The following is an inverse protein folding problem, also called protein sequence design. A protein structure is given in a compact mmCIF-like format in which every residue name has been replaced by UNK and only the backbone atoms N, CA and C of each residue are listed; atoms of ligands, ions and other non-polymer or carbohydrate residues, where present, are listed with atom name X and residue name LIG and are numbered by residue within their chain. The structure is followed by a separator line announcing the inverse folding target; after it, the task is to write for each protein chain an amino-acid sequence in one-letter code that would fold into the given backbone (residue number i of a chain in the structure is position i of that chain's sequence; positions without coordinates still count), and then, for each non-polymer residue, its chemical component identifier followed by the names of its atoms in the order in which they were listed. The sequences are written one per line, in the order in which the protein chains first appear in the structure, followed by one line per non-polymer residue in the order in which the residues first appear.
data_IF_555418863596
#
_entry.id   IF_555418863596
#
_cell.length_a   1.000
_cell.length_b   1.000
_cell.length_c   1.000
_cell.angle_alpha   90.00
_cell.angle_beta   90.00
_cell.angle_gamma   90.00
#
_symmetry.space_group_name_H-M   'P 1'
#
loop_
_entity.id
_entity.type
_entity.pdbx_description
1 polymer ?
#
# COMPACT_ATOMS: atom_id res chain seq x y z
N UNK A 1 3.24 -10.47 -9.63
CA UNK A 1 2.28 -10.27 -8.39
C UNK A 1 2.34 -8.41 -8.07
N UNK A 2 1.30 -8.54 -7.66
CA UNK A 2 0.64 -6.99 -7.33
C UNK A 2 1.17 -6.89 -6.14
N UNK A 3 1.28 -6.10 -5.54
CA UNK A 3 1.06 -5.78 -4.30
C UNK A 3 1.00 -4.56 -4.11
N UNK A 4 0.01 -3.63 -2.71
CA UNK A 4 -0.50 -2.62 -2.21
C UNK A 4 0.95 -2.49 -1.32
N UNK A 5 1.12 -1.41 -1.22
CA UNK A 5 1.98 -0.43 -0.13
C UNK A 5 1.38 0.39 0.65
N UNK A 6 1.03 0.56 1.68
CA UNK A 6 0.18 1.11 2.45
C UNK A 6 0.24 1.87 3.52
N UNK A 7 -0.55 2.68 4.17
CA UNK A 7 0.24 2.66 5.78
C UNK A 7 -0.13 4.18 6.13
N UNK A 8 -0.05 4.78 7.23
CA UNK A 8 -0.56 6.14 8.02
C UNK A 8 1.06 7.07 7.49
N UNK A 9 -0.06 8.16 7.08
CA UNK A 9 0.70 9.32 6.33
C UNK A 9 1.82 9.99 7.40
N UNK A 10 2.45 9.76 8.40
CA UNK A 10 3.19 9.86 9.11
C UNK A 10 4.20 8.98 9.38
N UNK A 11 4.05 7.82 8.55
CA UNK A 11 5.57 6.58 8.55
C UNK A 11 6.51 6.84 7.74
N UNK A 12 7.78 7.56 7.97
CA UNK A 12 8.81 7.62 7.52
C UNK A 12 9.97 7.05 7.71
N UNK A 13 9.69 5.62 8.12
CA UNK A 13 11.14 4.59 8.17
C UNK A 13 11.01 3.33 7.63
N UNK A 14 11.67 4.13 6.46
CA UNK A 14 12.29 3.66 5.42
C UNK A 14 12.65 2.07 5.60
N UNK A 15 13.53 2.07 6.27
CA UNK A 15 14.78 0.71 6.81
C UNK A 15 13.48 -0.35 6.95
N UNK A 16 12.49 -0.12 7.94
CA UNK A 16 11.27 -1.09 8.31
C UNK A 16 10.71 -1.58 7.29
N UNK A 17 10.56 -0.75 6.53
CA UNK A 17 9.56 -1.29 5.23
C UNK A 17 10.67 -2.03 4.49
N UNK A 18 11.35 -1.62 4.03
CA UNK A 18 12.45 -2.38 3.31
C UNK A 18 12.53 -3.41 3.80
N UNK A 19 13.28 -4.07 5.03
CA UNK A 19 13.85 -5.17 5.83
C UNK A 19 11.80 -6.40 5.29
N UNK A 20 10.91 -5.21 5.77
CA UNK A 20 10.03 -6.17 6.15
C UNK A 20 9.34 -6.40 4.19
N UNK A 21 9.44 -6.00 3.74
CA UNK A 21 9.29 -6.19 2.51
C UNK A 21 9.89 -7.10 1.71
N UNK A 22 11.24 -6.98 1.44
CA UNK A 22 12.19 -8.00 1.20
C UNK A 22 12.41 -8.87 2.16
N UNK A 23 12.04 -9.24 3.04
CA UNK A 23 11.40 -10.54 3.94
C UNK A 23 9.98 -11.21 3.13
N UNK A 24 9.09 -10.30 3.19
CA UNK A 24 7.69 -10.88 2.81
C UNK A 24 7.71 -11.21 1.14
N UNK A 25 8.34 -10.40 0.57
CA UNK A 25 8.63 -10.80 -1.02
C UNK A 25 9.78 -11.44 -1.43
N UNK A 26 10.40 -11.92 -0.68
CA UNK A 26 11.52 -12.97 -1.15
C UNK A 26 11.63 -14.47 -2.13
N UNK A 27 10.02 -14.40 -2.29
CA UNK A 27 9.68 -15.88 -2.72
C UNK A 27 9.22 -15.46 -4.18
N UNK A 28 8.96 -14.22 -4.56
CA UNK A 28 7.79 -13.54 -5.51
C UNK A 28 8.75 -13.37 -6.80
N UNK A 29 8.67 -13.26 -8.09
CA UNK A 29 8.86 -13.16 -8.69
C UNK A 29 7.63 -11.84 -9.65
N UNK A 30 8.61 -10.75 -10.54
CA UNK A 30 7.49 -10.67 -11.55
C UNK A 30 6.97 -9.74 -10.20
N UNK A 31 7.11 -8.69 -9.51
CA UNK A 31 6.73 -7.87 -8.41
C UNK A 31 6.39 -6.15 -9.14
N UNK A 32 5.22 -6.37 -8.91
CA UNK A 32 4.18 -4.75 -9.52
C UNK A 32 4.17 -4.23 -8.00
N UNK A 33 4.60 -3.30 -7.78
CA UNK A 33 4.47 -2.04 -6.54
C UNK A 33 2.45 -1.66 -6.73
N UNK A 34 1.90 -1.38 -5.89
CA UNK A 34 0.51 -0.69 -6.56
C UNK A 34 0.44 0.82 -5.19
N UNK A 35 0.67 1.69 -5.56
CA UNK A 35 0.94 2.97 -5.01
C UNK A 35 -0.67 3.60 -4.60
N UNK A 36 -1.23 4.56 -3.80
CA UNK A 36 -2.28 5.47 -3.51
C UNK A 36 -1.63 6.64 -3.91
N UNK A 37 -0.24 7.07 -4.03
CA UNK A 37 0.46 8.47 -4.18
C UNK A 37 0.17 9.56 -2.59
N UNK A 38 -0.33 8.28 -1.69
CA UNK A 38 -0.26 9.65 -0.54
C UNK A 38 1.47 9.73 0.12
N UNK A 39 1.33 10.75 1.24
CA UNK A 39 1.97 10.79 1.79
C UNK A 39 2.60 9.56 2.70
N UNK A 40 3.77 9.45 3.49
CA UNK A 40 4.19 8.31 4.22
C UNK A 40 4.35 6.97 3.29
N UNK A 41 3.49 6.13 3.99
CA UNK A 41 3.93 4.74 3.74
C UNK A 41 3.72 4.32 1.88
N UNK A 42 2.94 4.68 1.25
CA UNK A 42 2.50 4.95 -0.28
C UNK A 42 4.15 5.61 -0.97
N UNK A 43 4.97 6.45 -0.81
CA UNK A 43 5.83 7.46 -0.76
C UNK A 43 7.07 6.74 -0.74
N UNK A 44 7.00 6.00 0.50
CA UNK A 44 8.56 5.44 0.15
C UNK A 44 8.05 3.53 -0.04
N UNK A 45 7.20 3.24 -0.41
CA UNK A 45 6.77 2.14 -0.67
C UNK A 45 7.25 2.59 -2.30
N UNK A 46 6.70 3.43 -3.27
CA UNK A 46 6.80 3.90 -4.34
C UNK A 46 8.73 3.90 -4.66
N UNK A 47 9.24 4.47 -3.30
CA UNK A 47 10.93 4.49 -3.01
C UNK A 47 11.09 3.13 -3.48
N UNK A 48 11.09 2.18 -2.62
CA UNK A 48 11.35 0.60 -2.37
C UNK A 48 10.90 0.34 -3.78
N UNK A 49 9.76 0.65 -4.59
CA UNK A 49 9.69 -0.47 -5.97
C UNK A 49 10.86 0.17 -6.91
N UNK A 50 11.04 1.76 -6.77
CA UNK A 50 12.21 2.12 -7.66
C UNK A 50 13.93 1.71 -7.20
N UNK A 51 13.82 1.76 -6.07
CA UNK A 51 15.33 1.02 -5.55
C UNK A 51 15.23 -0.44 -5.81
N UNK A 52 13.95 -1.52 -5.95
CA UNK A 52 14.34 -2.34 -6.85
C UNK A 52 13.84 -3.04 -7.79
N UNK A 53 14.33 -2.13 -8.59
CA UNK A 53 13.63 -2.29 -10.19
C UNK A 53 12.11 -2.93 -10.41
N UNK A 54 11.25 -2.89 -9.15
CA UNK A 54 10.02 -3.26 -9.68
C UNK A 54 8.95 -2.43 -10.18
N UNK A 55 7.81 -2.92 -10.80
CA UNK A 55 6.91 -1.87 -11.71
C UNK A 55 6.26 -1.46 -10.62
N UNK A 56 5.98 0.00 -11.21
CA UNK A 56 5.10 0.68 -9.99
C UNK A 56 3.91 1.43 -10.70
N UNK A 57 2.81 1.17 -10.20
CA UNK A 57 0.91 1.48 -10.62
C UNK A 57 0.57 2.36 -9.34
N UNK A 58 0.52 3.65 -9.73
CA UNK A 58 -0.21 4.59 -9.09
C UNK A 58 -2.20 4.97 -9.36
N UNK A 59 -2.43 5.16 -8.12
CA UNK A 59 -3.74 5.36 -8.23
C UNK A 59 -4.25 6.54 -7.52
N UNK A 60 -3.90 7.83 -8.09
CA UNK A 60 -3.90 9.65 -7.52
C UNK A 60 -5.37 9.42 -6.86
N UNK A 61 -5.84 9.93 -5.45
CA UNK A 61 -7.38 10.25 -5.65
C UNK A 61 -7.75 11.46 -5.81
N UNK A 62 -8.68 11.17 -7.07
CA UNK A 62 -10.19 12.24 -7.48
C UNK A 62 -10.11 13.25 -6.13
N UNK A 63 -9.39 14.14 -5.77
CA UNK A 63 -10.05 14.82 -4.43
C UNK A 63 -11.15 16.26 -4.64
N UNK A 64 -11.77 16.50 -6.34
CA UNK A 64 -12.78 17.16 -6.95
C UNK A 64 -13.75 16.10 -6.12
N UNK A 65 -13.84 15.19 -6.21
CA UNK A 65 -15.10 14.04 -5.36
C UNK A 65 -14.97 14.81 -4.01
N UNK A 66 -13.98 15.30 -2.72
CA UNK A 66 -14.08 15.52 -1.82
C UNK A 66 -13.40 14.60 -0.93
N UNK A 67 -13.73 14.23 0.15
CA UNK A 67 -13.44 13.28 1.50
C UNK A 67 -13.74 12.05 0.86
N UNK A 68 -14.94 11.19 0.12
CA UNK A 68 -15.34 9.94 -0.83
C UNK A 68 -13.84 9.80 -1.24
N UNK A 69 -12.77 10.53 -2.22
CA UNK A 69 -11.77 10.20 -3.00
C UNK A 69 -11.09 9.43 -2.83
N UNK A 70 -10.32 9.34 -0.95
CA UNK A 70 -9.47 8.49 -0.76
C UNK A 70 -10.12 6.80 -0.74
N UNK A 71 -11.28 6.53 0.22
CA UNK A 71 -11.83 5.12 -0.10
C UNK A 71 -12.16 4.71 -1.04
N UNK A 72 -12.71 5.50 -1.92
CA UNK A 72 -12.98 5.06 -3.63
C UNK A 72 -12.06 4.71 -4.45
N UNK A 73 -10.70 5.34 -4.26
CA UNK A 73 -9.52 4.68 -4.46
C UNK A 73 -8.55 3.91 -4.22
N UNK A 74 -8.85 3.37 -2.85
CA UNK A 74 -8.46 2.36 -1.97
C UNK A 74 -9.14 1.18 -2.41
N UNK A 75 -10.79 1.02 -2.90
CA UNK A 75 -11.33 0.43 -3.65
C UNK A 75 -10.70 -0.38 -4.78
N UNK A 76 -10.34 0.86 -5.62
CA UNK A 76 -10.00 0.61 -7.31
C UNK A 76 -8.35 -0.55 -6.89
N UNK A 77 -7.85 0.19 -5.89
CA UNK A 77 -6.53 -0.29 -6.00
C UNK A 77 -6.54 -1.60 -5.24
N UNK A 78 -7.50 -2.34 -4.19
CA UNK A 78 -7.96 -3.48 -3.86
C UNK A 78 -8.60 -4.38 -4.86
N UNK A 79 -9.17 -3.91 -5.95
CA UNK A 79 -9.92 -4.61 -6.97
C UNK A 79 -8.69 -4.78 -7.95
N UNK A 80 -7.55 -4.10 -8.30
CA UNK A 80 -6.51 -4.49 -9.02
C UNK A 80 -5.48 -5.39 -8.40
N UNK A 81 -5.24 -5.39 -7.25
CA UNK A 81 -3.99 -5.78 -6.55
C UNK A 81 -4.18 -7.54 -5.90
N UNK A 82 -3.00 -8.23 -6.10
CA UNK A 82 -3.24 -9.11 -5.49
C UNK A 82 -2.88 -9.50 -3.53
N UNK A 83 -2.33 -8.38 -3.23
CA UNK A 83 -1.55 -8.61 -1.91
C UNK A 83 -1.77 -7.03 -1.72
N UNK A 84 -2.01 -6.90 0.00
CA UNK A 84 -1.59 -5.61 0.38
C UNK A 84 0.06 -5.82 1.77
N UNK A 85 0.68 -5.09 1.78
CA UNK A 85 1.47 -4.97 3.23
C UNK A 85 1.03 -3.45 3.79
N UNK A 86 0.37 -3.54 4.72
CA UNK A 86 -0.31 -2.77 5.22
C UNK A 86 0.60 -2.16 6.84
N UNK A 87 1.30 -0.44 6.68
CA UNK A 87 1.91 0.27 7.87
C UNK A 87 0.60 0.31 8.40
N UNK A 88 0.25 0.43 9.58
CA UNK A 88 -0.51 0.64 10.65
C UNK A 88 -0.19 1.20 11.88
N UNK A 89 -0.29 2.55 12.33
CA UNK A 89 -0.60 2.92 13.64
C UNK A 89 -1.52 2.66 14.30
N UNK A 90 -2.67 1.41 14.29
CA UNK A 90 -4.07 1.01 14.90
C UNK A 90 -4.91 2.42 15.20
N UNK A 91 -4.67 3.43 14.15
CA UNK A 91 -5.32 5.01 14.59
C UNK A 91 -5.71 5.31 13.58
N UNK A 92 -5.13 4.85 12.40
CA UNK A 92 -5.23 5.49 10.97
C UNK A 92 -6.43 5.33 10.25
N UNK A 93 -7.73 6.04 10.49
CA UNK A 93 -8.96 5.21 9.92
C UNK A 93 -8.58 5.23 8.08
N UNK A 94 -7.56 5.81 7.70
CA UNK A 94 -7.52 5.34 6.19
C UNK A 94 -6.69 4.41 5.85
N UNK A 95 -6.00 3.95 6.79
CA UNK A 95 -5.37 2.68 6.63
C UNK A 95 -6.20 1.39 7.07
N UNK A 96 -7.02 1.65 7.58
CA UNK A 96 -7.97 0.42 8.07
C UNK A 96 -8.70 0.52 7.06
N UNK A 97 -9.39 1.39 6.49
CA UNK A 97 -10.30 1.97 5.06
C UNK A 97 -9.63 0.90 3.83
N UNK A 98 -8.13 1.05 3.79
CA UNK A 98 -7.46 0.11 2.99
C UNK A 98 -7.38 -1.18 3.15
N UNK A 99 -7.37 -1.73 4.42
CA UNK A 99 -7.11 -2.80 5.01
C UNK A 99 -8.65 -3.79 4.88
N UNK A 100 -10.22 -3.23 5.14
CA UNK A 100 -11.23 -3.54 5.13
C UNK A 100 -11.48 -3.57 3.53
N UNK A 101 -11.07 -2.69 2.30
CA UNK A 101 -11.39 -3.05 0.99
C UNK A 101 -10.44 -4.15 0.78
N UNK A 102 -9.29 -4.42 1.17
CA UNK A 102 -8.62 -5.33 0.47
C UNK A 102 -8.75 -7.42 1.34
N UNK A 103 -10.27 -6.80 2.18
CA UNK A 103 -10.30 -7.81 2.61
C UNK A 103 -11.58 -8.00 1.68
N UNK A 104 -12.45 -7.41 1.58
CA UNK A 104 -13.46 -7.34 0.82
C UNK A 104 -13.19 -7.90 -0.62
N UNK A 105 -12.03 -8.04 -1.00
CA UNK A 105 -11.94 -8.28 -2.04
C UNK A 105 -10.89 -9.48 -1.89
N UNK A 106 -10.57 -10.11 -0.82
CA UNK A 106 -9.79 -11.40 -0.65
C UNK A 106 -8.50 -11.46 -0.96
N UNK A 107 -7.68 -10.36 -0.55
CA UNK A 107 -6.04 -10.09 -1.18
C UNK A 107 -6.20 -10.89 -0.22
N UNK A 108 -4.26 -11.20 -0.13
CA UNK A 108 -3.45 -11.75 0.99
C UNK A 108 -2.86 -10.59 1.87
N UNK A 109 -3.16 -10.75 3.12
CA UNK A 109 -2.69 -9.34 4.00
C UNK A 109 -1.46 -9.65 4.68
N UNK A 110 -0.88 -8.50 4.93
CA UNK A 110 -0.17 -8.46 5.89
C UNK A 110 0.20 -6.98 6.67
N UNK A 111 -0.24 -6.92 8.10
CA UNK A 111 -0.29 -5.72 8.70
C UNK A 111 1.11 -5.92 9.58
N UNK A 112 1.65 -4.70 9.22
CA UNK A 112 2.84 -4.90 10.24
C UNK A 112 2.45 -3.43 11.46
N UNK A 113 2.48 -3.54 12.56
CA UNK A 113 2.02 -2.71 13.49
C UNK A 113 3.05 -1.42 13.83
N UNK A 114 3.30 -0.78 13.88
CA UNK A 114 4.39 0.76 14.17
C UNK A 114 3.55 1.81 14.63
#
# INVERSE_FOLDING_TARGET
MKVIIAGTRKFENYSLLKERCDYILRNCSDVEIVSGGAKGADLIGEKYANEKGFKLTRFPANWKLGPKAGPIRNHHMAEYADALIAFWDKKSKGTLNMIEAAKKHKLKIRIITI
#
